data_IF_049785659601
#
_entry.id   IF_049785659601
#
_cell.length_a   1.000
_cell.length_b   1.000
_cell.length_c   1.000
_cell.angle_alpha   90.00
_cell.angle_beta   90.00
_cell.angle_gamma   90.00
#
_symmetry.space_group_name_H-M   'P 1'
#
loop_
_entity.id
_entity.type
_entity.pdbx_description
1 polymer ?
#
# COMPACT_ATOMS: atom_id res chain seq x y z
N UNK A 1 30.08 34.72 -27.65
CA UNK A 1 29.72 34.19 -28.81
C UNK A 1 28.82 32.53 -27.55
N UNK A 2 28.13 32.63 -27.18
CA UNK A 2 26.99 31.71 -26.68
C UNK A 2 26.86 30.52 -27.54
N UNK A 3 27.12 29.31 -26.95
CA UNK A 3 26.66 27.91 -27.65
C UNK A 3 25.98 26.76 -26.54
N UNK A 4 24.65 27.34 -25.87
CA UNK A 4 24.40 26.21 -25.10
C UNK A 4 23.56 25.35 -25.68
N UNK A 5 24.70 24.09 -25.74
CA UNK A 5 23.82 22.72 -26.31
C UNK A 5 22.17 22.63 -25.71
N UNK A 6 21.40 22.64 -26.13
CA UNK A 6 20.11 22.08 -25.54
C UNK A 6 20.22 20.39 -25.95
N UNK A 7 20.16 19.72 -25.01
CA UNK A 7 20.08 18.02 -24.73
C UNK A 7 18.72 17.85 -24.68
N UNK A 8 17.96 17.42 -26.59
CA UNK A 8 17.17 17.09 -26.54
C UNK A 8 16.43 15.97 -25.19
N UNK A 9 15.59 16.16 -24.65
CA UNK A 9 14.65 15.61 -24.33
C UNK A 9 14.28 14.20 -24.79
N UNK A 10 14.79 12.78 -24.87
CA UNK A 10 14.36 11.59 -25.77
C UNK A 10 13.02 11.58 -24.76
N UNK A 11 11.63 11.25 -25.52
CA UNK A 11 10.41 10.54 -24.80
C UNK A 11 10.97 9.21 -23.83
N UNK A 12 10.54 9.40 -23.30
CA UNK A 12 10.61 7.84 -22.46
C UNK A 12 10.10 6.77 -23.04
N UNK A 13 11.26 5.78 -23.31
CA UNK A 13 11.11 5.04 -24.55
C UNK A 13 9.48 3.75 -23.65
N UNK A 14 8.24 3.69 -24.42
CA UNK A 14 7.06 3.46 -23.81
C UNK A 14 7.63 2.13 -23.50
N UNK A 15 8.80 1.15 -24.05
CA UNK A 15 9.43 -0.70 -23.92
C UNK A 15 10.10 -0.97 -22.71
N UNK A 16 9.90 0.35 -21.92
CA UNK A 16 11.25 0.31 -20.58
C UNK A 16 10.04 -0.05 -19.49
N UNK A 17 9.08 -0.03 -19.35
CA UNK A 17 8.31 -0.13 -18.67
C UNK A 17 7.54 -1.68 -18.39
N UNK A 18 7.26 -1.65 -19.38
CA UNK A 18 7.13 -3.59 -20.08
C UNK A 18 7.84 -4.03 -19.56
N UNK A 19 9.58 -3.59 -19.39
CA UNK A 19 10.47 -4.58 -19.50
C UNK A 19 11.25 -4.40 -17.64
N UNK A 20 10.46 -4.13 -16.91
CA UNK A 20 10.96 -3.67 -15.78
C UNK A 20 9.97 -4.74 -14.94
N UNK A 21 10.54 -5.69 -13.92
CA UNK A 21 10.03 -6.69 -13.14
C UNK A 21 9.49 -5.58 -12.23
N UNK A 22 8.13 -6.38 -11.70
CA UNK A 22 8.17 -5.60 -10.16
C UNK A 22 9.22 -5.57 -8.97
N UNK A 23 8.80 -4.65 -8.40
CA UNK A 23 9.62 -4.67 -7.12
C UNK A 23 8.30 -4.22 -6.20
N UNK A 24 8.88 -4.17 -5.50
CA UNK A 24 7.93 -4.55 -4.06
C UNK A 24 9.00 -3.93 -2.44
N UNK A 25 8.64 -2.98 -1.79
CA UNK A 25 9.54 -3.41 -0.59
C UNK A 25 8.41 -3.37 0.58
N UNK A 26 9.37 -4.56 1.76
CA UNK A 26 8.69 -5.32 2.75
C UNK A 26 9.33 -4.91 4.39
N UNK A 27 8.63 -3.98 4.67
CA UNK A 27 9.24 -3.42 5.91
C UNK A 27 8.43 -3.97 6.83
N UNK A 28 9.53 -4.87 7.92
CA UNK A 28 9.84 -4.71 9.12
C UNK A 28 9.83 -3.99 10.80
N UNK A 29 8.81 -4.44 11.47
CA UNK A 29 8.83 -3.62 12.53
C UNK A 29 10.37 -4.08 13.93
N UNK A 30 11.15 -5.04 12.94
CA UNK A 30 12.23 -5.84 13.38
C UNK A 30 13.52 -4.76 13.16
N UNK A 31 14.67 -5.69 12.80
CA UNK A 31 15.63 -6.03 11.61
C UNK A 31 15.37 -7.09 10.75
N UNK A 32 15.99 -6.78 9.01
CA UNK A 32 16.33 -7.47 8.44
C UNK A 32 17.72 -8.21 8.67
N UNK A 33 17.89 -9.77 7.56
CA UNK A 33 16.70 -10.14 6.83
C UNK A 33 15.83 -11.09 7.74
N UNK A 34 14.49 -11.29 6.55
CA UNK A 34 13.06 -11.91 7.30
C UNK A 34 13.01 -12.91 6.34
N UNK A 35 14.08 -14.10 6.04
CA UNK A 35 13.93 -14.57 5.02
C UNK A 35 12.92 -16.02 5.17
N UNK A 36 12.27 -16.30 6.21
CA UNK A 36 11.30 -17.04 5.95
C UNK A 36 9.65 -16.42 5.81
N UNK A 37 9.60 -15.37 6.27
CA UNK A 37 8.46 -14.12 6.27
C UNK A 37 8.19 -14.23 4.38
N UNK A 38 9.53 -13.03 4.37
CA UNK A 38 9.88 -13.06 2.72
C UNK A 38 9.10 -14.06 1.91
N UNK A 39 10.00 -15.28 1.90
CA UNK A 39 9.66 -16.41 1.17
C UNK A 39 8.15 -16.74 1.12
N UNK A 40 7.50 -17.12 1.95
CA UNK A 40 6.31 -17.02 2.41
C UNK A 40 5.55 -16.19 1.31
N UNK A 41 5.33 -14.97 1.75
CA UNK A 41 4.74 -13.78 1.34
C UNK A 41 5.32 -13.71 -0.63
N UNK A 42 6.40 -14.21 -0.58
CA UNK A 42 6.89 -14.03 -2.49
C UNK A 42 6.41 -14.97 -3.01
N UNK A 43 6.22 -16.43 -2.50
CA UNK A 43 5.12 -17.50 -3.42
C UNK A 43 3.58 -16.59 -3.91
N UNK A 44 3.27 -15.73 -3.57
CA UNK A 44 2.30 -15.64 -3.97
C UNK A 44 1.56 -13.91 -5.32
N UNK A 45 3.18 -13.21 -5.12
CA UNK A 45 4.07 -12.76 -6.09
C UNK A 45 3.80 -12.91 -7.83
N UNK A 46 3.97 -12.10 -8.67
CA UNK A 46 3.90 -12.66 -10.00
C UNK A 46 5.70 -13.22 -9.89
N UNK A 47 5.48 -13.48 -11.01
CA UNK A 47 7.24 -14.30 -11.46
C UNK A 47 8.10 -13.12 -11.74
N UNK A 48 9.56 -12.82 -11.65
CA UNK A 48 10.22 -11.85 -11.61
C UNK A 48 9.90 -10.14 -10.60
N UNK A 49 9.21 -10.74 -9.38
CA UNK A 49 9.38 -9.53 -8.22
C UNK A 49 10.39 -9.76 -7.86
N UNK A 50 10.78 -8.24 -7.62
CA UNK A 50 12.02 -7.86 -6.79
C UNK A 50 11.54 -7.79 -5.36
N UNK A 51 11.63 -8.33 -4.48
CA UNK A 51 11.46 -7.72 -3.30
C UNK A 51 12.55 -7.57 -2.20
N UNK A 52 12.76 -5.93 -1.54
CA UNK A 52 13.34 -5.45 -1.30
C UNK A 52 13.00 -5.18 0.44
N UNK A 53 13.78 -5.65 1.32
CA UNK A 53 13.34 -5.92 2.48
C UNK A 53 14.17 -4.38 3.14
N UNK A 54 13.35 -4.11 4.52
CA UNK A 54 13.55 -2.88 4.96
C UNK A 54 13.22 -2.77 6.51
N UNK A 55 14.40 -3.03 7.77
CA UNK A 55 14.60 -2.99 8.76
C UNK A 55 13.85 -1.71 9.19
N UNK A 56 12.70 -1.49 10.12
CA UNK A 56 12.80 -0.20 10.98
C UNK A 56 13.74 -0.01 12.03
N UNK A 57 14.91 -1.13 12.38
CA UNK A 57 15.50 -1.23 13.47
C UNK A 57 17.13 -1.30 12.87
N UNK A 58 17.07 -1.54 11.22
CA UNK A 58 18.22 -1.60 10.59
C UNK A 58 19.32 -0.39 10.93
N UNK A 59 20.56 -0.33 10.70
CA UNK A 59 21.96 0.52 11.27
C UNK A 59 21.51 1.14 12.46
N UNK A 60 20.82 0.49 13.70
CA UNK A 60 21.25 0.94 14.92
C UNK A 60 21.90 0.03 15.78
N UNK A 61 22.29 0.80 16.81
CA UNK A 61 22.93 0.14 17.63
C UNK A 61 22.23 -0.38 19.29
N UNK A 62 22.35 -1.57 19.64
CA UNK A 62 21.77 -2.32 20.80
C UNK A 62 21.37 -0.50 21.56
N UNK A 63 22.58 0.39 22.29
CA UNK A 63 21.59 1.22 22.82
C UNK A 63 20.79 1.92 22.33
N UNK A 64 20.66 2.36 21.32
CA UNK A 64 19.50 3.00 20.12
C UNK A 64 18.38 2.56 20.48
N UNK A 65 18.93 1.29 20.27
CA UNK A 65 17.27 -0.25 20.13
C UNK A 65 16.35 -0.11 21.99
N UNK A 66 17.63 0.07 22.64
CA UNK A 66 16.67 -0.05 23.82
C UNK A 66 16.27 1.52 24.53
N UNK A 67 16.62 2.22 23.91
CA UNK A 67 15.97 3.75 23.88
C UNK A 67 14.67 4.16 22.97
N UNK A 68 14.44 2.86 22.60
CA UNK A 68 13.08 2.54 22.12
C UNK A 68 12.19 1.76 22.69
N UNK A 69 12.28 1.30 23.89
CA UNK A 69 11.52 0.28 25.08
C UNK A 69 10.38 1.44 25.49
N UNK A 70 9.41 0.51 25.42
CA UNK A 70 7.80 1.46 26.21
C UNK A 70 7.97 1.87 27.19
N UNK A 71 7.47 3.01 27.58
CA UNK A 71 7.24 4.00 28.38
C UNK A 71 6.04 3.09 29.50
N UNK A 72 5.81 3.27 31.15
CA UNK A 72 4.70 2.25 31.88
C UNK A 72 3.60 3.24 31.27
N UNK A 73 2.42 2.25 30.75
CA UNK A 73 1.20 2.06 30.03
C UNK A 73 1.66 2.87 28.52
N UNK A 74 2.37 2.78 27.98
CA UNK A 74 2.22 3.08 26.83
C UNK A 74 2.19 1.45 25.88
N UNK A 75 1.68 1.50 24.84
CA UNK A 75 1.63 0.09 23.72
C UNK A 75 2.66 -0.03 22.99
N UNK A 76 3.28 -1.62 23.47
CA UNK A 76 4.15 -1.73 22.91
C UNK A 76 4.23 -2.88 21.43
N UNK A 77 5.30 -3.24 20.59
CA UNK A 77 5.27 -4.38 19.75
C UNK A 77 6.33 -4.91 19.99
N UNK A 78 6.49 -6.27 19.80
CA UNK A 78 7.41 -7.66 20.37
C UNK A 78 7.65 -7.74 18.72
N UNK A 79 9.02 -7.21 18.70
CA UNK A 79 9.62 -8.16 17.44
C UNK A 79 10.82 -8.79 17.90
N UNK A 80 11.68 -8.47 16.69
CA UNK A 80 13.19 -9.43 16.73
C UNK A 80 14.02 -8.76 15.96
N UNK A 81 15.10 -8.99 16.29
CA UNK A 81 16.42 -8.54 15.85
C UNK A 81 17.41 -9.54 14.96
N UNK A 82 18.18 -9.04 13.87
CA UNK A 82 18.39 -10.16 12.65
C UNK A 82 19.17 -11.23 13.61
N UNK A 83 19.97 -11.32 14.94
CA UNK A 83 20.51 -12.21 15.32
C UNK A 83 19.04 -13.17 16.14
N UNK A 84 18.29 -13.18 16.11
CA UNK A 84 17.35 -13.86 16.81
C UNK A 84 16.61 -13.14 17.98
N UNK A 85 16.97 -12.10 18.64
CA UNK A 85 16.98 -11.86 20.06
C UNK A 85 15.26 -11.11 19.55
N UNK A 86 14.77 -11.23 21.04
CA UNK A 86 13.70 -10.80 20.97
C UNK A 86 13.67 -9.33 21.57
N UNK A 87 12.87 -8.27 21.23
CA UNK A 87 13.12 -7.06 21.54
C UNK A 87 11.30 -6.28 21.67
N UNK A 88 11.35 -5.93 22.92
CA UNK A 88 9.78 -4.84 22.77
C UNK A 88 10.01 -3.35 22.84
N UNK A 89 9.29 -2.71 21.89
CA UNK A 89 9.69 -1.44 21.65
C UNK A 89 8.13 -0.40 21.80
N UNK A 90 8.10 0.83 21.97
CA UNK A 90 7.42 1.48 22.05
C UNK A 90 6.53 1.27 20.72
N UNK A 91 5.19 1.17 20.33
CA UNK A 91 5.02 1.32 19.45
C UNK A 91 4.80 2.55 18.63
N UNK A 92 4.71 3.33 19.46
CA UNK A 92 4.53 5.12 18.62
C UNK A 92 5.98 5.15 18.04
N UNK A 93 6.86 5.00 18.82
CA UNK A 93 8.77 5.04 18.38
C UNK A 93 8.68 4.62 17.39
N UNK A 94 8.21 3.19 16.92
CA UNK A 94 8.06 2.40 16.37
C UNK A 94 7.31 2.65 14.83
N UNK A 95 6.15 3.08 15.23
CA UNK A 95 5.42 4.08 13.84
C UNK A 95 6.01 5.16 13.13
N UNK A 96 6.56 5.91 13.66
CA UNK A 96 7.73 7.10 13.37
C UNK A 96 8.65 6.55 12.82
N UNK A 97 9.19 5.42 13.11
CA UNK A 97 10.73 4.52 12.18
C UNK A 97 9.97 4.38 10.92
N UNK A 98 8.76 3.32 10.66
CA UNK A 98 8.29 3.26 9.33
C UNK A 98 8.06 4.07 8.91
N UNK A 99 7.33 5.46 8.99
CA UNK A 99 6.98 6.76 8.33
C UNK A 99 8.66 7.02 7.98
N UNK A 100 9.65 7.29 8.54
CA UNK A 100 11.25 7.49 8.10
C UNK A 100 11.62 6.77 7.25
N UNK A 101 10.99 5.22 7.23
CA UNK A 101 11.45 4.71 6.29
C UNK A 101 10.93 4.58 4.91
N UNK A 102 9.78 5.24 4.90
CA UNK A 102 9.12 5.56 3.66
C UNK A 102 9.40 6.87 2.99
N UNK A 103 9.27 7.50 4.34
CA UNK A 103 9.86 8.76 3.32
C UNK A 103 11.14 8.77 2.66
N UNK A 104 11.86 8.08 2.93
CA UNK A 104 13.38 7.72 2.58
C UNK A 104 13.39 7.10 1.15
N UNK A 105 12.08 6.73 0.61
CA UNK A 105 11.68 5.90 -0.26
C UNK A 105 11.06 7.27 -1.74
N UNK A 106 11.63 6.58 -3.29
CA UNK A 106 11.57 7.48 -3.92
C UNK A 106 10.21 7.20 -4.76
N UNK A 107 9.63 7.90 -5.38
CA UNK A 107 8.00 7.36 -6.20
C UNK A 107 7.79 6.55 -7.14
N UNK A 108 9.00 6.33 -7.69
CA UNK A 108 9.23 4.99 -8.55
C UNK A 108 9.89 3.96 -8.20
N UNK A 109 10.81 4.00 -6.93
CA UNK A 109 11.69 2.86 -6.58
C UNK A 109 10.76 1.74 -6.73
N UNK A 110 9.44 1.80 -5.93
CA UNK A 110 8.45 0.87 -5.85
C UNK A 110 7.35 0.54 -6.15
N UNK A 111 6.60 -0.31 -6.57
CA UNK A 111 5.37 -0.25 -6.90
C UNK A 111 4.25 -0.49 -5.74
N UNK A 112 4.58 -1.15 -4.14
CA UNK A 112 4.17 -1.16 -3.40
C UNK A 112 5.12 -1.43 -2.27
N UNK A 113 4.51 -1.11 -1.02
CA UNK A 113 5.11 -1.20 0.37
C UNK A 113 4.05 -2.42 1.28
N UNK A 114 4.39 -3.43 1.71
CA UNK A 114 3.94 -3.94 2.48
C UNK A 114 4.68 -3.91 3.79
N UNK A 115 3.55 -3.78 4.99
CA UNK A 115 4.64 -3.71 6.34
C UNK A 115 3.87 -5.26 6.88
N UNK A 116 4.84 -5.67 7.70
CA UNK A 116 5.19 -6.92 8.04
C UNK A 116 4.97 -6.88 9.69
N UNK A 117 4.04 -6.51 10.31
CA UNK A 117 3.11 -5.76 11.45
C UNK A 117 1.85 -6.01 11.51
N UNK A 118 1.46 -6.80 12.20
CA UNK A 118 0.11 -6.58 13.18
C UNK A 118 -0.40 -6.06 13.95
N UNK A 119 0.51 -5.26 14.49
CA UNK A 119 0.62 -4.00 15.45
C UNK A 119 0.39 -2.61 15.08
N UNK A 120 0.65 -2.23 14.01
CA UNK A 120 0.62 -0.73 13.52
C UNK A 120 -0.79 -0.63 13.32
N UNK A 121 -1.64 1.23 14.29
CA UNK A 121 -3.03 1.25 13.77
C UNK A 121 -2.92 2.60 13.01
N UNK A 122 -1.58 3.08 12.99
CA UNK A 122 -1.63 4.62 12.08
C UNK A 122 -1.62 4.04 10.87
N UNK A 123 -2.47 5.08 10.00
CA UNK A 123 -1.95 5.29 8.45
C UNK A 123 -0.97 6.19 7.83
N UNK A 124 -0.23 4.97 7.01
CA UNK A 124 1.03 5.54 6.54
C UNK A 124 1.35 6.37 5.15
N UNK A 125 1.97 7.74 5.16
CA UNK A 125 1.88 8.27 4.12
C UNK A 125 3.21 7.72 3.09
N UNK A 126 3.10 7.00 1.73
CA UNK A 126 4.06 6.56 1.35
C UNK A 126 4.30 6.82 -0.62
N UNK A 127 5.23 6.86 -0.44
CA UNK A 127 5.35 7.15 -2.11
C UNK A 127 4.92 6.28 -3.28
N UNK A 128 4.04 5.28 -2.66
CA UNK A 128 3.31 4.04 -3.78
C UNK A 128 2.37 3.91 -3.19
N UNK A 129 1.27 3.08 -2.73
CA UNK A 129 0.71 1.97 -2.41
C UNK A 129 1.13 1.71 -0.88
N UNK A 130 0.55 1.39 0.45
CA UNK A 130 1.70 0.86 1.35
C UNK A 130 0.21 -0.05 1.72
N UNK A 131 0.30 -1.42 2.48
CA UNK A 131 -0.33 -2.37 2.43
C UNK A 131 -0.16 -2.31 4.14
N UNK A 132 -0.80 -1.68 4.67
CA UNK A 132 -0.90 -1.97 6.38
C UNK A 132 -1.68 -3.45 6.52
N UNK A 133 -1.08 -3.90 7.06
CA UNK A 133 -1.22 -5.69 7.56
C UNK A 133 -2.14 -5.76 8.63
N UNK A 134 -2.46 -4.87 9.80
CA UNK A 134 -2.86 -4.53 11.08
C UNK A 134 -4.41 -4.39 10.21
N UNK A 135 -4.55 -3.19 9.43
CA UNK A 135 -5.84 -3.28 8.60
C UNK A 135 -6.39 -3.56 7.23
N UNK A 136 -5.35 -4.32 6.98
CA UNK A 136 -5.66 -5.76 6.11
C UNK A 136 -6.36 -7.09 6.95
N UNK A 137 -5.89 -7.59 7.74
CA UNK A 137 -6.48 -8.30 9.02
C UNK A 137 -7.75 -7.93 10.05
N UNK A 138 -7.74 -6.80 9.84
CA UNK A 138 -9.03 -6.31 10.92
C UNK A 138 -10.41 -6.21 9.65
N UNK A 139 -10.00 -5.80 8.24
CA UNK A 139 -11.09 -6.18 7.26
C UNK A 139 -11.22 -7.21 6.50
N UNK A 140 -10.22 -8.45 6.63
CA UNK A 140 -10.08 -9.16 6.50
C UNK A 140 -11.10 -10.34 7.94
N UNK A 141 -10.88 -10.22 9.00
CA UNK A 141 -11.49 -10.91 9.70
C UNK A 141 -13.18 -10.12 9.71
N UNK A 142 -13.34 -9.30 9.75
CA UNK A 142 -14.43 -8.92 9.67
C UNK A 142 -15.51 -9.18 8.48
N UNK A 143 -14.90 -9.73 7.28
CA UNK A 143 -15.50 -9.87 5.91
C UNK A 143 -15.67 -11.40 6.46
N UNK A 144 -14.72 -12.24 6.82
CA UNK A 144 -15.12 -13.68 6.71
C UNK A 144 -15.95 -14.10 7.98
N UNK A 145 -15.64 -13.21 9.02
CA UNK A 145 -16.50 -13.50 10.61
C UNK A 145 -17.73 -13.58 9.84
N UNK A 146 -18.81 -14.37 9.69
CA UNK A 146 -20.31 -14.35 9.33
C UNK A 146 -21.43 -13.88 10.62
N UNK A 147 -22.32 -13.06 10.78
CA UNK A 147 -23.07 -12.78 11.76
C UNK A 147 -23.17 -13.67 12.71
N UNK A 148 -23.38 -13.74 14.11
CA UNK A 148 -23.06 -14.33 14.98
C UNK A 148 -22.44 -15.64 15.63
N UNK A 149 -21.22 -15.71 14.41
CA UNK A 149 -20.25 -16.63 14.73
C UNK A 149 -19.36 -16.48 15.65
N UNK A 150 -18.17 -17.36 16.13
CA UNK A 150 -17.28 -16.78 16.85
C UNK A 150 -15.93 -16.80 16.21
N UNK A 151 -15.13 -16.45 15.99
CA UNK A 151 -13.84 -16.10 15.68
C UNK A 151 -12.55 -16.45 16.82
N UNK A 152 -11.72 -17.43 16.94
CA UNK A 152 -10.85 -17.51 17.46
C UNK A 152 -9.54 -16.82 17.46
N UNK A 153 -9.07 -15.73 18.29
CA UNK A 153 -7.47 -15.49 18.06
C UNK A 153 -6.29 -15.46 18.94
N UNK A 154 -5.79 -16.00 18.05
CA UNK A 154 -4.51 -16.64 18.55
C UNK A 154 -3.21 -15.69 18.72
N UNK A 155 -2.95 -14.81 19.89
CA UNK A 155 -1.84 -13.86 19.91
C UNK A 155 -0.80 -14.82 20.15
N UNK A 156 0.56 -14.17 19.54
CA UNK A 156 2.22 -14.76 20.12
C UNK A 156 2.31 -14.90 21.51
N UNK A 157 1.66 -13.79 22.21
CA UNK A 157 2.09 -13.53 23.68
C UNK A 157 1.19 -13.67 24.68
N UNK A 158 1.39 -14.56 25.58
CA UNK A 158 0.11 -14.47 26.42
C UNK A 158 -0.83 -13.47 27.41
N UNK A 159 0.51 -12.19 27.36
CA UNK A 159 0.15 -10.95 28.33
C UNK A 159 -0.67 -10.20 27.28
N UNK A 160 -0.58 -10.43 25.82
CA UNK A 160 -1.38 -9.79 24.68
C UNK A 160 -2.98 -10.32 24.40
N UNK A 161 -3.32 -11.27 24.91
CA UNK A 161 -4.43 -11.71 25.10
C UNK A 161 -5.45 -10.76 25.54
N UNK A 162 -6.18 -10.41 24.84
CA UNK A 162 -6.88 -8.86 24.59
C UNK A 162 -6.53 -7.57 24.30
N UNK A 163 -5.75 -7.59 23.74
CA UNK A 163 -4.85 -6.35 22.91
C UNK A 163 -5.46 -6.30 21.75
N UNK A 164 -5.42 -5.28 21.30
CA UNK A 164 -4.90 -4.61 19.99
C UNK A 164 -6.63 -5.06 18.56
N UNK A 165 -7.43 -5.63 19.31
CA UNK A 165 -8.63 -5.86 18.33
C UNK A 165 -9.90 -5.47 18.73
N UNK A 166 -10.32 -4.38 18.80
CA UNK A 166 -11.92 -4.24 19.10
C UNK A 166 -12.68 -5.54 19.05
N UNK A 167 -13.33 -5.71 19.48
CA UNK A 167 -14.48 -6.68 19.31
C UNK A 167 -15.47 -6.11 18.16
N UNK A 168 -15.91 -6.69 17.20
CA UNK A 168 -16.62 -5.92 16.51
C UNK A 168 -18.34 -6.49 16.32
N UNK A 169 -18.96 -5.58 15.71
CA UNK A 169 -20.44 -5.68 16.05
C UNK A 169 -20.39 -6.88 14.95
N UNK A 170 -21.38 -7.90 14.92
CA UNK A 170 -21.36 -8.89 14.12
C UNK A 170 -20.69 -10.28 14.70
N UNK A 171 -19.90 -10.35 15.27
CA UNK A 171 -18.61 -11.71 15.51
C UNK A 171 -18.42 -11.74 17.24
N UNK A 172 -18.29 -12.88 17.58
CA UNK A 172 -17.63 -13.10 18.90
C UNK A 172 -16.28 -13.68 19.40
N UNK A 173 -15.15 -12.67 19.86
CA UNK A 173 -13.84 -13.12 19.99
C UNK A 173 -13.99 -14.40 21.06
N UNK A 174 -12.84 -15.24 20.75
CA UNK A 174 -12.31 -16.23 21.19
C UNK A 174 -11.01 -15.97 21.99
N UNK A 175 -10.33 -15.34 23.02
CA UNK A 175 -8.96 -15.59 22.88
C UNK A 175 -8.44 -16.90 23.42
N UNK A 176 -7.17 -16.76 22.84
CA UNK A 176 -5.68 -18.09 23.23
C UNK A 176 -4.72 -17.29 22.81
N UNK A 177 -3.66 -18.03 23.39
CA UNK A 177 -2.07 -17.44 22.95
C UNK A 177 -1.30 -19.31 21.97
N UNK A 178 -0.36 -18.84 21.11
CA UNK A 178 0.51 -19.61 21.16
C UNK A 178 1.54 -19.04 20.90
N UNK A 179 3.13 -19.59 21.26
CA UNK A 179 4.29 -18.88 20.88
C UNK A 179 4.66 -19.64 19.57
N UNK A 180 4.92 -18.29 18.68
CA UNK A 180 5.30 -18.31 17.05
C UNK A 180 6.60 -19.21 17.08
N UNK A 181 7.30 -19.13 18.34
CA UNK A 181 8.69 -19.63 17.82
C UNK A 181 8.94 -21.12 18.48
N UNK A 182 7.82 -21.96 19.35
CA UNK A 182 7.29 -22.51 20.12
C UNK A 182 6.19 -23.33 19.98
N UNK A 183 5.80 -23.42 18.92
CA UNK A 183 4.03 -23.70 18.24
C UNK A 183 3.81 -25.49 18.81
N UNK A 184 4.20 -25.98 19.88
CA UNK A 184 4.01 -27.66 20.21
C UNK A 184 2.54 -27.70 21.13
N UNK A 185 2.07 -25.95 21.63
CA UNK A 185 0.34 -26.59 22.38
C UNK A 185 -0.53 -25.82 21.59
N UNK A 186 -0.23 -26.93 20.15
CA UNK A 186 -1.40 -26.53 19.42
C UNK A 186 -2.80 -27.90 19.87
N UNK A 187 -2.93 -28.72 20.49
CA UNK A 187 -3.87 -29.20 21.20
C UNK A 187 -4.71 -28.33 21.95
N UNK A 188 -3.74 -27.53 22.78
CA UNK A 188 -4.63 -26.80 23.81
C UNK A 188 -5.10 -25.03 22.61
N UNK A 189 -4.46 -24.55 22.00
CA UNK A 189 -5.28 -23.92 21.41
C UNK A 189 -6.20 -24.57 20.28
N UNK A 190 -6.54 -25.93 20.06
CA UNK A 190 -7.43 -26.34 19.21
C UNK A 190 -8.68 -26.24 20.33
N UNK A 191 -8.13 -27.03 21.32
CA UNK A 191 -9.45 -26.98 22.71
C UNK A 191 -10.26 -25.43 23.34
N UNK A 192 -9.72 -24.67 23.00
CA UNK A 192 -10.03 -23.70 23.72
C UNK A 192 -10.88 -22.69 22.50
N UNK A 193 -10.38 -23.10 21.53
CA UNK A 193 -11.10 -22.67 20.17
C UNK A 193 -12.49 -23.59 19.29
N UNK A 194 -12.42 -24.34 20.19
CA UNK A 194 -13.56 -25.81 20.01
C UNK A 194 -14.65 -25.08 19.24
N UNK A 195 -15.63 -24.42 19.89
CA UNK A 195 -16.68 -23.20 19.57
C UNK A 195 -16.45 -22.31 18.01
N UNK A 196 -15.01 -22.32 17.76
CA UNK A 196 -14.90 -21.24 16.81
C UNK A 196 -14.90 -21.86 15.78
N UNK A 197 -15.26 -20.66 14.39
CA UNK A 197 -15.59 -21.44 13.36
C UNK A 197 -14.38 -21.27 12.29
N UNK A 198 -13.81 -19.79 12.17
CA UNK A 198 -12.51 -19.35 11.93
C UNK A 198 -11.36 -19.00 13.00
N UNK A 199 -10.25 -19.23 12.81
CA UNK A 199 -9.04 -19.05 13.35
C UNK A 199 -8.14 -18.52 13.02
N UNK A 200 -7.50 -17.33 13.60
CA UNK A 200 -6.54 -16.45 12.83
C UNK A 200 -5.13 -16.15 14.46
N UNK A 201 -4.04 -16.73 13.11
CA UNK A 201 -2.76 -16.50 13.97
C UNK A 201 -2.30 -14.92 13.88
N UNK A 202 -2.79 -14.77 15.06
CA UNK A 202 -2.49 -12.97 14.73
C UNK A 202 -1.22 -12.29 14.75
N UNK A 203 -0.19 -13.08 14.29
CA UNK A 203 1.27 -12.32 14.13
C UNK A 203 1.71 -12.48 12.74
N UNK A 204 2.97 -11.90 12.20
CA UNK A 204 3.48 -12.22 10.72
C UNK A 204 4.42 -13.12 11.05
N UNK A 205 4.76 -13.77 12.77
CA UNK A 205 5.50 -14.54 13.30
C UNK A 205 5.65 -15.73 12.87
N UNK A 206 4.09 -16.60 12.68
CA UNK A 206 3.50 -17.88 12.44
C UNK A 206 3.75 -18.02 11.18
N UNK A 207 3.83 -19.26 11.00
CA UNK A 207 4.30 -19.63 9.70
C UNK A 207 3.00 -20.78 8.67
N UNK A 208 3.60 -20.88 7.45
CA UNK A 208 2.47 -22.25 6.93
C UNK A 208 2.73 -23.43 7.54
N UNK A 209 3.66 -23.73 8.11
CA UNK A 209 3.17 -25.23 8.62
C UNK A 209 2.97 -25.19 10.22
N UNK A 210 2.43 -23.84 11.02
CA UNK A 210 1.50 -23.66 12.10
C UNK A 210 0.00 -23.87 11.75
N UNK A 211 0.26 -22.64 10.64
CA UNK A 211 -1.24 -22.73 10.10
C UNK A 211 -2.02 -23.95 9.35
N UNK A 212 -0.87 -24.55 8.52
CA UNK A 212 -1.81 -26.22 8.32
C UNK A 212 -1.72 -27.19 9.26
N UNK A 213 -0.65 -27.42 10.41
CA UNK A 213 -0.97 -28.25 11.71
C UNK A 213 -2.64 -27.75 12.24
N UNK A 214 -2.83 -26.77 12.35
CA UNK A 214 -3.64 -26.25 13.41
C UNK A 214 -4.85 -26.36 12.41
N UNK A 215 -4.95 -26.38 10.95
CA UNK A 215 -6.19 -26.73 9.93
C UNK A 215 -6.85 -28.30 10.06
N UNK A 216 -5.16 -29.00 10.21
CA UNK A 216 -5.66 -30.23 9.96
C UNK A 216 -6.02 -30.58 11.41
N UNK A 217 -5.83 -30.23 12.84
CA UNK A 217 -6.13 -31.08 14.16
C UNK A 217 -7.60 -30.17 13.92
N UNK A 218 -7.86 -28.94 13.79
CA UNK A 218 -9.42 -28.39 13.92
C UNK A 218 -10.19 -28.46 13.17
N UNK A 219 -9.91 -28.48 11.80
CA UNK A 219 -11.04 -29.03 10.11
C UNK A 219 -11.60 -27.30 10.08
N UNK A 220 -10.75 -26.15 10.61
CA UNK A 220 -11.28 -25.19 10.53
C UNK A 220 -10.76 -23.96 9.78
N UNK A 221 -10.88 -23.31 9.03
CA UNK A 221 -10.21 -21.71 8.58
C UNK A 221 -9.63 -21.22 9.35
N UNK A 222 -7.99 -21.50 8.75
CA UNK A 222 -7.35 -20.25 9.72
C UNK A 222 -6.41 -19.63 8.71
N UNK A 223 -6.57 -18.14 9.23
CA UNK A 223 -5.94 -17.27 8.94
C UNK A 223 -4.93 -16.80 9.17
N UNK A 224 -3.83 -16.47 8.20
CA UNK A 224 -2.46 -16.23 8.25
C UNK A 224 -2.40 -14.99 7.74
N UNK A 225 -0.93 -14.39 8.79
CA UNK A 225 -1.28 -12.95 8.29
C UNK A 225 -0.25 -12.22 6.62
N UNK A 226 0.66 -13.74 6.71
CA UNK A 226 1.47 -13.58 5.59
C UNK A 226 0.65 -14.11 4.43
N UNK A 227 -0.23 -14.74 4.42
CA UNK A 227 -1.53 -14.95 3.18
C UNK A 227 -2.26 -13.63 3.17
N UNK A 228 -2.78 -12.97 3.93
CA UNK A 228 -3.39 -12.19 3.61
C UNK A 228 -2.61 -10.82 2.99
N UNK A 229 -1.18 -10.84 3.42
CA UNK A 229 -0.44 -9.54 3.06
C UNK A 229 0.14 -9.90 1.44
N UNK A 230 0.19 -11.44 1.21
CA UNK A 230 0.17 -11.87 0.26
C UNK A 230 -0.53 -11.88 -0.91
N UNK A 231 -1.69 -11.80 -0.75
CA UNK A 231 -3.10 -12.36 -1.97
C UNK A 231 -3.33 -10.44 -1.93
N UNK A 232 -2.89 -9.51 -0.72
CA UNK A 232 -3.46 -8.36 -0.90
C UNK A 232 -2.43 -7.59 -2.35
N UNK A 233 -1.27 -7.75 -2.04
CA UNK A 233 -0.06 -7.69 -2.75
C UNK A 233 0.16 -8.18 -4.15
N UNK A 234 -0.51 -9.52 -3.88
CA UNK A 234 -1.06 -9.92 -6.15
C UNK A 234 -2.10 -9.06 -6.58
N UNK A 235 -3.19 -9.20 -5.46
CA UNK A 235 -4.31 -8.01 -6.15
C UNK A 235 -4.22 -6.55 -6.65
N UNK A 236 -3.01 -6.22 -5.58
CA UNK A 236 -3.08 -4.84 -6.33
C UNK A 236 -2.07 -4.91 -7.30
N UNK A 237 -1.16 -5.59 -6.98
CA UNK A 237 -0.60 -5.89 -8.69
C UNK A 237 -1.01 -6.76 -9.94
N UNK A 238 -1.76 -6.99 -9.94
CA UNK A 238 -2.81 -7.14 -11.05
C UNK A 238 -3.61 -5.89 -11.80
N UNK A 239 -3.88 -5.04 -11.00
CA UNK A 239 -4.96 -4.29 -10.92
C UNK A 239 -3.94 -3.37 -11.59
N UNK A 240 -2.73 -3.29 -10.62
CA UNK A 240 -1.68 -1.63 -11.71
C UNK A 240 -1.14 -2.19 -13.07
N UNK A 241 -0.77 -3.75 -13.55
CA UNK A 241 -0.63 -4.16 -14.49
C UNK A 241 -1.34 -3.63 -15.22
N UNK A 242 -3.35 -3.86 -15.07
CA UNK A 242 -4.00 -3.77 -16.00
C UNK A 242 -4.50 -2.36 -16.22
N UNK A 243 -3.83 -1.61 -15.11
CA UNK A 243 -4.09 0.17 -15.30
C UNK A 243 -3.09 0.55 -16.06
N UNK A 244 -1.41 0.19 -15.92
CA UNK A 244 -0.31 0.62 -16.45
C UNK A 244 -0.41 1.10 -17.99
N UNK A 245 -1.23 0.03 -19.01
CA UNK A 245 -0.91 0.28 -20.07
C UNK A 245 -1.87 1.45 -20.66
N UNK A 246 -3.07 1.71 -19.71
CA UNK A 246 -4.11 2.73 -20.09
C UNK A 246 -3.75 3.90 -19.68
N UNK A 247 -2.89 3.67 -18.40
CA UNK A 247 -2.28 5.50 -17.81
C UNK A 247 -1.20 5.79 -18.59
N UNK A 248 0.04 5.04 -19.10
CA UNK A 248 1.17 5.17 -20.34
C UNK A 248 0.50 5.62 -21.52
N UNK A 249 -1.02 5.09 -21.88
CA UNK A 249 -1.44 6.03 -23.07
C UNK A 249 -1.38 7.26 -22.91
N UNK A 250 -2.24 7.09 -21.89
CA UNK A 250 -2.95 8.87 -21.65
C UNK A 250 -2.17 10.08 -21.20
N UNK A 251 -1.15 9.88 -20.30
CA UNK A 251 -0.26 10.33 -20.00
C UNK A 251 0.83 10.61 -21.56
N UNK A 252 0.99 9.42 -22.54
CA UNK A 252 1.40 9.91 -23.95
C UNK A 252 0.91 10.52 -24.54
N UNK A 253 -0.32 10.75 -24.73
CA UNK A 253 -1.59 11.60 -25.50
C UNK A 253 -1.41 13.07 -24.69
N UNK A 254 -1.44 13.32 -23.09
CA UNK A 254 -0.83 14.45 -22.62
C UNK A 254 0.01 14.89 -22.56
N UNK A 255 1.22 14.29 -23.35
CA UNK A 255 2.91 15.12 -23.62
C UNK A 255 2.32 15.42 -24.66
N UNK A 256 1.50 14.70 -25.64
CA UNK A 256 1.68 15.23 -26.79
C UNK A 256 0.78 17.05 -27.28
N UNK A 257 0.22 17.47 -26.04
CA UNK A 257 -0.26 18.81 -26.08
C UNK A 257 0.79 20.05 -25.99
N UNK A 258 0.70 20.64 -26.49
CA UNK A 258 1.55 21.84 -26.67
C UNK A 258 0.57 22.81 -25.28
N UNK A 259 1.96 23.83 -24.56
CA UNK A 259 1.59 24.69 -23.62
C UNK A 259 0.00 25.27 -23.91
N UNK A 260 -0.02 25.31 -24.92
CA UNK A 260 -1.59 26.93 -24.99
C UNK A 260 -2.63 25.70 -25.14
N UNK A 261 -2.62 24.37 -25.79
CA UNK A 261 -3.25 23.21 -25.44
C UNK A 261 -3.43 22.90 -24.39
N UNK A 262 -2.42 22.44 -23.58
CA UNK A 262 -2.71 21.97 -22.50
C UNK A 262 -4.00 22.77 -21.73
N UNK A 263 -3.32 24.05 -21.45
CA UNK A 263 -4.12 25.33 -21.11
C UNK A 263 -5.92 25.22 -21.79
N UNK A 264 -5.93 25.24 -22.70
CA UNK A 264 -7.36 25.08 -23.15
C UNK A 264 -8.10 23.88 -22.81
N UNK A 265 -7.32 22.36 -23.11
CA UNK A 265 -8.22 21.55 -22.46
C UNK A 265 -8.37 21.58 -20.76
N UNK A 266 -7.85 22.06 -20.11
CA UNK A 266 -7.97 22.49 -18.77
C UNK A 266 -9.57 23.14 -18.47
N UNK A 267 -9.51 24.34 -19.26
CA UNK A 267 -10.91 25.28 -19.17
C UNK A 267 -12.26 24.31 -19.78
N UNK A 268 -11.91 23.46 -20.69
CA UNK A 268 -12.27 22.53 -21.18
C UNK A 268 -13.11 21.79 -20.17
N UNK A 269 -11.96 21.25 -19.38
CA UNK A 269 -12.77 20.41 -18.30
C UNK A 269 -13.31 20.89 -17.16
N UNK A 270 -13.10 22.21 -17.28
CA UNK A 270 -13.94 22.75 -15.98
C UNK A 270 -15.12 23.38 -16.70
N UNK A 271 -15.55 22.90 -17.87
CA UNK A 271 -17.25 23.13 -18.46
C UNK A 271 -17.23 24.66 -19.01
N UNK A 272 -15.98 25.64 -19.32
CA UNK A 272 -16.18 26.70 -19.78
C UNK A 272 -16.13 26.85 -21.92
N UNK A 273 -16.69 27.84 -22.31
CA UNK A 273 -17.62 27.45 -23.90
C UNK A 273 -16.41 28.41 -23.72
N UNK A 274 -16.23 28.21 -25.43
CA UNK A 274 -15.12 28.43 -26.11
C UNK A 274 -15.18 30.27 -26.26
N UNK A 275 -16.22 30.90 -26.14
CA UNK A 275 -16.52 32.34 -25.93
C UNK A 275 -15.84 32.85 -24.33
N UNK A 276 -16.36 31.94 -23.78
CA UNK A 276 -15.55 32.50 -22.11
C UNK A 276 -13.89 32.24 -22.00
N UNK A 277 -13.46 30.91 -22.58
CA UNK A 277 -11.70 30.55 -22.84
C UNK A 277 -11.37 31.73 -23.64
N UNK A 278 -12.03 32.04 -24.82
CA UNK A 278 -11.23 33.24 -25.52
C UNK A 278 -11.36 34.66 -24.71
N UNK A 279 -12.47 35.11 -24.30
CA UNK A 279 -12.03 35.97 -22.86
C UNK A 279 -10.99 35.59 -22.13
N UNK A 280 -10.81 35.06 -20.99
CA UNK A 280 -9.83 34.75 -20.55
C UNK A 280 -8.22 34.46 -21.12
N UNK A 281 -8.19 33.84 -21.70
CA UNK A 281 -7.10 34.12 -22.52
C UNK A 281 -7.04 35.52 -23.44
N UNK A 282 -7.42 35.62 -23.72
CA UNK A 282 -7.15 36.93 -24.27
C UNK A 282 -6.94 36.70 -26.31
N UNK A 283 -7.82 35.92 -26.50
CA UNK A 283 -8.29 35.60 -27.89
C UNK A 283 -9.37 35.25 -28.61
N UNK A 284 -9.68 35.27 -30.07
CA UNK A 284 -11.19 34.98 -30.60
C UNK A 284 -11.55 33.76 -29.30
N UNK A 285 -12.83 33.69 -29.97
CA UNK A 285 -13.52 32.02 -29.69
C UNK A 285 -13.42 31.12 -30.72
N UNK A 286 -13.12 31.55 -31.94
CA UNK A 286 -12.34 30.93 -33.44
C UNK A 286 -10.92 30.42 -33.18
N UNK A 287 -10.40 31.14 -32.13
CA UNK A 287 -9.25 30.43 -32.24
C UNK A 287 -8.98 29.19 -30.97
N UNK A 288 -10.27 29.59 -30.34
CA UNK A 288 -10.30 28.51 -29.24
C UNK A 288 -10.81 27.14 -29.82
N UNK A 289 -11.66 27.27 -30.55
CA UNK A 289 -12.37 26.06 -31.02
C UNK A 289 -11.58 25.01 -31.84
N UNK A 290 -10.25 25.71 -32.63
CA UNK A 290 -9.33 25.16 -33.56
C UNK A 290 -8.44 24.76 -32.16
N UNK A 291 -8.10 25.25 -31.03
CA UNK A 291 -7.18 24.92 -29.83
C UNK A 291 -7.92 23.47 -29.47
N UNK A 292 -9.38 23.47 -29.51
CA UNK A 292 -10.66 22.88 -28.79
C UNK A 292 -9.98 21.60 -29.73
N UNK A 293 -10.40 21.45 -31.19
CA UNK A 293 -10.43 20.41 -32.21
C UNK A 293 -8.96 19.52 -31.94
N UNK A 294 -7.51 20.30 -31.70
CA UNK A 294 -6.46 19.85 -31.66
C UNK A 294 -6.25 19.27 -30.45
N UNK A 295 -6.94 19.72 -29.37
CA UNK A 295 -7.10 18.77 -27.80
C UNK A 295 -7.59 17.51 -28.03
N UNK A 296 -8.45 17.40 -29.27
CA UNK A 296 -9.72 16.20 -28.85
C UNK A 296 -9.24 15.16 -30.22
N UNK A 297 -8.06 15.72 -31.09
CA UNK A 297 -7.63 14.77 -31.64
C UNK A 297 -6.59 14.38 -31.31
N UNK A 298 -5.37 15.16 -30.31
CA UNK A 298 -4.27 14.69 -29.83
C UNK A 298 -4.44 13.42 -28.50
N UNK A 299 -5.89 14.13 -27.88
CA UNK A 299 -6.24 13.17 -26.88
C UNK A 299 -7.07 12.07 -27.08
N UNK A 300 -7.43 12.00 -28.47
CA UNK A 300 -7.80 10.70 -29.52
C UNK A 300 -9.46 10.44 -29.04
N UNK A 301 -9.85 11.81 -28.51
CA UNK A 301 -11.73 11.58 -27.65
C UNK A 301 -12.07 12.25 -28.51
N UNK A 302 -13.49 11.88 -29.03
CA UNK A 302 -14.59 12.38 -30.06
C UNK A 302 -15.23 13.74 -29.76
N UNK A 303 -15.30 14.03 -27.95
CA UNK A 303 -16.10 15.07 -27.38
C UNK A 303 -16.03 15.33 -26.05
N UNK A 304 -15.96 16.68 -25.78
CA UNK A 304 -15.47 17.74 -24.88
C UNK A 304 -16.22 16.44 -23.84
N UNK A 305 -17.25 16.18 -23.60
CA UNK A 305 -17.59 15.06 -22.34
C UNK A 305 -17.00 14.44 -22.33
N UNK A 306 -16.06 13.03 -23.50
CA UNK A 306 -15.83 12.35 -23.45
C UNK A 306 -13.79 12.70 -22.90
N UNK A 307 -13.79 13.90 -23.19
CA UNK A 307 -12.59 14.55 -22.72
C UNK A 307 -12.68 14.17 -21.32
N UNK A 308 -13.88 15.05 -20.59
CA UNK A 308 -13.72 15.29 -19.21
C UNK A 308 -13.72 13.78 -18.75
N UNK A 309 -14.64 13.04 -19.87
CA UNK A 309 -14.17 12.02 -18.70
C UNK A 309 -12.89 10.88 -18.49
N UNK A 310 -12.49 11.32 -19.76
CA UNK A 310 -10.62 10.95 -20.17
C UNK A 310 -10.23 12.13 -18.65
N UNK A 311 -10.29 12.99 -18.32
CA UNK A 311 -9.51 13.60 -17.65
C UNK A 311 -9.69 13.50 -16.33
N UNK A 312 -10.79 13.06 -15.86
CA UNK A 312 -11.44 12.45 -14.45
C UNK A 312 -11.35 11.12 -14.04
N UNK A 313 -10.76 9.79 -14.68
CA UNK A 313 -9.83 8.99 -14.98
C UNK A 313 -8.35 9.23 -14.99
N UNK A 314 -7.95 10.27 -15.43
CA UNK A 314 -6.23 9.51 -16.00
C UNK A 314 -5.92 10.89 -15.14
N UNK A 315 -6.08 12.03 -14.99
CA UNK A 315 -5.30 12.88 -14.26
C UNK A 315 -5.91 13.08 -13.29
N UNK A 316 -4.97 13.11 -12.14
CA UNK A 316 -5.44 12.68 -10.30
C UNK A 316 -5.30 14.65 -10.47
N UNK A 317 -5.86 14.74 -9.46
CA UNK A 317 -6.37 16.40 -9.02
C UNK A 317 -5.36 17.31 -8.67
N UNK A 318 -3.93 17.41 -8.62
CA UNK A 318 -2.82 17.85 -8.47
C UNK A 318 -2.29 18.60 -9.94
N UNK A 319 -2.60 18.36 -10.82
CA UNK A 319 -1.84 18.68 -12.43
C UNK A 319 -2.76 20.21 -12.64
N UNK A 320 -3.65 20.59 -12.19
CA UNK A 320 -4.55 21.42 -12.90
C UNK A 320 -3.94 23.04 -12.26
N UNK A 321 -3.77 24.34 -13.05
CA UNK A 321 -3.15 25.14 -13.19
C UNK A 321 -4.24 25.91 -11.57
N UNK A 322 -5.07 25.05 -10.66
CA UNK A 322 -5.80 25.90 -10.34
C UNK A 322 -5.34 25.60 -8.60
N UNK A 323 -4.43 25.28 -8.28
CA UNK A 323 -3.15 25.20 -6.59
C UNK A 323 -2.76 27.05 -6.79
N UNK A 324 -2.88 27.72 -7.00
CA UNK A 324 -2.22 28.91 -7.11
C UNK A 324 -2.96 29.87 -6.86
N UNK A 325 -4.89 30.03 -6.86
CA UNK A 325 -5.35 31.11 -6.97
C UNK A 325 -6.71 30.87 -5.48
N UNK A 326 -6.48 29.83 -4.89
CA UNK A 326 -6.87 30.11 -3.47
C UNK A 326 -6.40 31.04 -2.43
N UNK A 327 -6.53 32.24 -2.88
CA UNK A 327 -6.10 33.29 -1.68
C UNK A 327 -6.90 34.39 -2.26
N UNK A 328 -8.47 34.49 -2.46
CA UNK A 328 -9.24 35.03 -2.65
C UNK A 328 -10.95 34.39 -2.27
N UNK A 329 -11.39 34.18 -1.36
CA UNK A 329 -12.46 33.82 -0.55
C UNK A 329 -12.58 33.93 0.70
#
# INVERSE_FOLDING_TARGET
>A
MSVIAHAAQAAPDPDLASRRGHRIALVSAGQTPRRDIVRDIASFLPPRTDVVEYGVLDGLSDAEIDGLAPRPGERSIATRLAAGRPVVLSRVAVEDRVQRVLSGMSAREFDLVGLLSTGFVREFAGACPVINLQSAMERTIAALATSGRRVGLIQPIERQVHEGVASPSGYRLAWTWLDADDPRDLDRVAADCAGCETLVLNSIAYDEATSERLTRLTGKTVLLPRRVLGAAARMLMDAAETIAPVSMDAEARMARLTPREREVMWLMVEGLQSKEIGRRLSVSSRTVDIHRARVLGKIGVASTHALIHFALLHVNRSGGPAAADRRYR
#
